data_IF_060369375461
#
_entry.id   IF_060369375461
#
_cell.length_a   1.000
_cell.length_b   1.000
_cell.length_c   1.000
_cell.angle_alpha   90.00
_cell.angle_beta   90.00
_cell.angle_gamma   90.00
#
_symmetry.space_group_name_H-M   'P 1'
#
loop_
_entity.id
_entity.type
_entity.pdbx_description
1 polymer ?
#
# COMPACT_ATOMS: atom_id res chain seq x y z
N UNK A 1 -10.58 -17.23 25.59
CA UNK A 1 -10.48 -17.71 24.59
C UNK A 1 -10.10 -16.28 23.36
N UNK A 2 -9.13 -15.38 24.24
CA UNK A 2 -8.80 -14.48 23.22
C UNK A 2 -7.64 -14.55 22.45
N UNK A 3 -6.73 -15.30 23.19
CA UNK A 3 -5.33 -14.98 22.04
C UNK A 3 -5.62 -15.75 21.23
N UNK A 4 -6.65 -17.50 20.52
CA UNK A 4 -6.39 -17.43 19.18
C UNK A 4 -7.20 -16.64 18.18
N UNK A 5 -8.03 -15.64 18.59
CA UNK A 5 -8.56 -14.45 17.39
C UNK A 5 -7.49 -13.84 17.27
N UNK A 6 -7.01 -13.14 18.29
CA UNK A 6 -5.56 -12.22 17.83
C UNK A 6 -5.20 -12.47 16.77
N UNK A 7 -4.34 -13.44 16.93
CA UNK A 7 -3.60 -14.47 16.08
C UNK A 7 -3.68 -14.29 14.50
N UNK A 8 -5.28 -14.85 14.33
CA UNK A 8 -5.58 -14.96 13.39
C UNK A 8 -5.93 -13.50 12.58
N UNK A 9 -6.45 -12.27 13.81
CA UNK A 9 -6.76 -11.06 12.44
C UNK A 9 -5.41 -10.31 12.51
N UNK A 10 -4.64 -10.65 13.19
CA UNK A 10 -2.95 -10.29 12.55
C UNK A 10 -2.27 -11.21 11.47
N UNK A 11 -3.05 -12.29 11.50
CA UNK A 11 -2.31 -12.73 10.41
C UNK A 11 -3.22 -12.89 8.73
N UNK A 12 -4.51 -12.29 8.86
CA UNK A 12 -5.17 -11.86 7.64
C UNK A 12 -4.86 -9.98 7.45
N UNK A 13 -4.51 -9.18 8.50
CA UNK A 13 -3.59 -8.08 8.85
C UNK A 13 -2.35 -7.88 7.79
N UNK A 14 -1.55 -8.62 8.49
CA UNK A 14 -0.32 -8.78 8.15
C UNK A 14 -0.29 -9.17 6.40
N UNK A 15 -1.18 -10.37 5.67
CA UNK A 15 -1.19 -10.68 4.41
C UNK A 15 -2.32 -9.34 3.56
N UNK A 16 -2.94 -8.73 4.26
CA UNK A 16 -3.60 -7.65 3.53
C UNK A 16 -2.52 -6.66 3.35
N UNK A 17 -1.57 -6.83 4.51
CA UNK A 17 -0.75 -5.19 4.41
C UNK A 17 0.54 -5.46 3.40
N UNK A 18 0.78 -6.47 3.42
CA UNK A 18 1.75 -7.06 2.10
C UNK A 18 1.25 -6.89 0.89
N UNK A 19 0.16 -7.79 0.28
CA UNK A 19 -0.01 -7.37 -0.75
C UNK A 19 -0.90 -5.76 -1.14
N UNK A 20 -1.01 -4.81 -0.53
CA UNK A 20 -1.10 -3.62 0.08
C UNK A 20 -0.17 -2.61 -0.40
N UNK A 21 0.86 -3.27 0.07
CA UNK A 21 2.26 -2.81 0.38
C UNK A 21 2.78 -2.54 -1.00
N UNK A 22 2.84 -3.97 -1.94
CA UNK A 22 3.09 -3.90 -3.29
C UNK A 22 2.46 -3.12 -3.83
N UNK A 23 1.22 -3.18 -3.83
CA UNK A 23 0.50 -2.28 -5.06
C UNK A 23 0.77 -1.07 -4.67
N UNK A 24 0.37 -0.64 -3.60
CA UNK A 24 1.14 1.04 -2.91
C UNK A 24 2.64 1.45 -3.54
N UNK A 25 3.30 0.36 -3.50
CA UNK A 25 4.51 1.24 -3.74
C UNK A 25 4.84 1.25 -5.69
N UNK A 26 4.24 0.21 -6.14
CA UNK A 26 4.09 0.04 -7.50
C UNK A 26 3.29 1.66 -7.93
N UNK A 27 2.17 1.84 -7.11
CA UNK A 27 1.73 3.47 -7.44
C UNK A 27 2.80 4.62 -6.79
N UNK A 28 2.98 4.25 -5.66
CA UNK A 28 4.25 5.07 -5.56
C UNK A 28 5.23 5.49 -6.75
N UNK A 29 5.31 4.71 -7.83
CA UNK A 29 6.40 5.17 -8.91
C UNK A 29 6.17 6.28 -9.06
N UNK A 30 4.58 6.92 -9.24
CA UNK A 30 4.15 7.28 -10.48
C UNK A 30 4.48 8.98 -10.15
N UNK A 31 4.36 9.46 -8.60
CA UNK A 31 5.09 10.66 -8.42
C UNK A 31 6.25 11.12 -8.99
N UNK A 32 7.13 9.74 -8.77
CA UNK A 32 8.76 10.08 -9.47
C UNK A 32 8.61 10.38 -10.93
N UNK A 33 7.89 9.30 -11.94
CA UNK A 33 7.93 9.78 -13.04
C UNK A 33 7.28 10.77 -13.62
N UNK A 34 6.27 11.35 -12.61
CA UNK A 34 6.11 12.70 -13.15
C UNK A 34 7.07 13.29 -12.91
N UNK A 35 7.75 13.31 -11.76
CA UNK A 35 8.59 14.59 -11.11
C UNK A 35 9.64 14.56 -12.36
N UNK A 36 9.69 13.53 -13.37
CA UNK A 36 10.86 13.70 -14.32
C UNK A 36 10.51 14.20 -15.28
N UNK A 37 9.33 14.05 -15.84
CA UNK A 37 8.52 14.60 -16.37
C UNK A 37 8.30 16.37 -16.33
N UNK A 38 8.40 16.45 -15.79
CA UNK A 38 8.05 17.90 -15.13
C UNK A 38 9.64 18.80 -15.39
N UNK A 39 10.57 17.86 -14.36
CA UNK A 39 12.15 18.59 -14.59
C UNK A 39 12.38 18.43 -16.15
N UNK A 40 12.15 17.42 -17.02
CA UNK A 40 13.05 17.26 -18.27
C UNK A 40 11.94 18.52 -19.63
N UNK A 41 10.62 19.26 -19.19
CA UNK A 41 10.03 20.05 -19.73
C UNK A 41 10.27 21.12 -19.76
N UNK A 42 10.95 21.70 -18.75
CA UNK A 42 11.74 23.01 -18.08
C UNK A 42 12.79 23.24 -19.02
N UNK A 43 12.99 24.27 -20.13
CA UNK A 43 14.12 24.50 -20.59
C UNK A 43 14.43 25.74 -19.66
N UNK A 44 15.76 24.84 -18.98
CA UNK A 44 17.01 25.73 -18.43
C UNK A 44 17.43 25.53 -16.85
N UNK A 45 17.19 24.68 -16.48
CA UNK A 45 17.64 24.09 -15.09
C UNK A 45 17.87 22.14 -14.96
N UNK A 46 18.98 21.83 -15.95
CA UNK A 46 19.45 20.52 -16.28
C UNK A 46 19.92 20.39 -14.73
N UNK A 47 20.23 21.12 -13.44
CA UNK A 47 20.67 20.93 -12.60
C UNK A 47 20.14 20.27 -11.23
N UNK A 48 18.74 19.79 -11.47
CA UNK A 48 18.19 19.41 -10.38
C UNK A 48 18.47 17.46 -11.01
N UNK A 49 19.51 17.18 -9.65
CA UNK A 49 20.64 15.73 -9.90
C UNK A 49 19.30 14.79 -9.93
N UNK A 50 19.76 13.98 -10.96
CA UNK A 50 19.74 12.60 -11.14
C UNK A 50 19.79 11.89 -9.73
N UNK A 51 20.06 12.16 -8.59
CA UNK A 51 20.12 12.01 -7.00
C UNK A 51 18.94 12.60 -6.56
N UNK A 52 18.44 14.01 -6.61
CA UNK A 52 17.50 14.14 -6.18
C UNK A 52 15.93 13.79 -6.51
N UNK A 53 16.24 13.15 -7.96
CA UNK A 53 14.93 12.51 -8.63
C UNK A 53 14.80 11.19 -8.19
N UNK A 54 16.21 10.10 -8.19
CA UNK A 54 16.14 8.89 -7.61
C UNK A 54 15.44 9.07 -6.22
N UNK A 55 16.36 10.08 -4.81
CA UNK A 55 15.46 10.38 -3.91
C UNK A 55 14.29 10.28 -3.74
N UNK A 56 13.56 11.06 -4.81
CA UNK A 56 11.91 11.32 -4.42
C UNK A 56 11.21 10.41 -5.37
N UNK A 57 11.90 9.44 -5.94
CA UNK A 57 11.41 8.34 -6.13
C UNK A 57 11.03 7.21 -5.22
N UNK A 58 12.11 6.65 -4.82
CA UNK A 58 12.71 6.27 -3.44
C UNK A 58 11.52 6.59 -2.33
N UNK A 59 11.63 7.59 -1.78
CA UNK A 59 10.30 8.33 -0.79
C UNK A 59 9.03 7.85 -1.44
N UNK A 60 8.97 8.09 -2.37
CA UNK A 60 7.23 8.21 -3.15
C UNK A 60 6.88 6.59 -3.09
N UNK A 61 7.83 5.76 -3.69
CA UNK A 61 7.61 4.42 -3.20
C UNK A 61 7.48 4.24 -1.96
N UNK A 62 8.33 4.36 -1.04
CA UNK A 62 8.44 3.95 0.41
C UNK A 62 6.69 4.58 1.13
N UNK A 63 6.34 5.96 0.74
CA UNK A 63 5.19 5.92 1.32
C UNK A 63 4.01 5.64 0.90
N UNK A 64 4.09 5.52 -0.85
CA UNK A 64 2.99 4.54 -1.12
C UNK A 64 2.66 3.03 -1.10
N UNK A 65 4.30 2.06 -0.32
CA UNK A 65 4.22 0.97 0.22
C UNK A 65 3.84 1.22 1.86
N UNK A 66 4.28 2.23 2.10
CA UNK A 66 3.13 2.33 3.62
C UNK A 66 2.03 2.40 3.98
N UNK A 67 1.44 3.42 2.44
CA UNK A 67 -0.28 3.61 2.78
C UNK A 67 -1.01 2.74 2.38
N UNK A 68 -0.33 2.49 1.00
CA UNK A 68 -1.13 0.66 0.63
C UNK A 68 -0.87 -0.02 1.45
N UNK A 69 0.11 -0.74 2.32
CA UNK A 69 -0.08 -1.28 3.24
C UNK A 69 -0.86 -1.41 4.53
N UNK A 70 -0.71 0.07 5.02
CA UNK A 70 -2.46 0.30 6.23
C UNK A 70 -3.73 -0.05 5.30
N UNK A 71 -3.97 0.33 4.18
CA UNK A 71 -5.46 0.34 3.79
C UNK A 71 -5.36 -1.30 2.90
N UNK A 72 -4.46 -1.77 2.70
CA UNK A 72 -4.54 -3.36 2.42
C UNK A 72 -4.94 -4.33 3.40
N UNK A 73 -4.78 -3.90 4.56
CA UNK A 73 -4.36 -4.63 5.81
C UNK A 73 -5.68 -4.30 6.11
N UNK A 74 -6.40 -3.09 6.44
CA UNK A 74 -7.66 -2.83 6.68
C UNK A 74 -8.76 -3.18 5.87
N UNK A 75 -8.58 -3.66 4.93
CA UNK A 75 -9.13 -4.31 3.64
C UNK A 75 -9.54 -5.68 3.84
N UNK A 76 -8.61 -6.26 4.08
CA UNK A 76 -8.38 -7.76 4.40
C UNK A 76 -9.21 -7.83 6.17
N UNK A 77 -9.15 -7.17 6.97
CA UNK A 77 -9.61 -7.55 8.15
C UNK A 77 -11.02 -7.15 7.35
N UNK A 78 -11.67 -6.26 7.23
CA UNK A 78 -12.67 -5.86 6.09
C UNK A 78 -13.80 -7.17 5.65
N UNK A 79 -12.87 -7.54 4.93
CA UNK A 79 -13.44 -8.35 4.39
C UNK A 79 -13.34 -9.75 5.18
N UNK A 80 -12.60 -10.55 6.25
CA UNK A 80 -13.03 -11.22 6.73
C UNK A 80 -13.96 -11.07 7.87
N UNK A 81 -14.25 -9.89 8.36
CA UNK A 81 -16.05 -9.66 9.00
C UNK A 81 -17.10 -9.99 7.91
N UNK A 82 -16.68 -9.41 6.71
CA UNK A 82 -17.83 -9.57 5.80
C UNK A 82 -17.92 -11.08 5.48
N UNK A 83 -16.83 -11.71 5.65
CA UNK A 83 -17.12 -13.47 5.15
C UNK A 83 -17.82 -14.08 6.61
N UNK A 84 -17.47 -13.51 7.93
CA UNK A 84 -18.08 -13.94 9.05
C UNK A 84 -19.23 -13.74 8.87
N UNK A 85 -19.96 -12.62 8.53
CA UNK A 85 -21.28 -12.06 9.00
C UNK A 85 -21.91 -12.74 7.49
N UNK A 86 -21.41 -13.48 6.47
CA UNK A 86 -22.01 -13.74 5.29
C UNK A 86 -22.35 -15.13 5.65
N UNK A 87 -21.08 -16.04 6.02
CA UNK A 87 -21.49 -17.19 7.17
C UNK A 87 -22.94 -17.35 7.80
N UNK A 88 -22.52 -16.54 8.53
CA UNK A 88 -23.32 -16.80 9.88
C UNK A 88 -24.97 -15.98 9.16
N UNK A 89 -24.96 -15.52 8.18
CA UNK A 89 -26.41 -15.39 7.64
C UNK A 89 -27.32 -16.46 6.43
N UNK A 90 -25.93 -17.31 6.12
CA UNK A 90 -26.57 -17.78 5.37
C UNK A 90 -26.19 -19.44 5.86
N UNK A 91 -26.64 -19.43 7.27
CA UNK A 91 -26.66 -20.52 8.07
C UNK A 91 -25.41 -22.12 8.21
N UNK A 92 -24.97 -21.60 7.53
CA UNK A 92 -23.90 -22.97 7.35
C UNK A 92 -22.90 -22.96 8.57
N UNK A 93 -23.43 -23.82 9.52
CA UNK A 93 -22.60 -24.19 10.63
C UNK A 93 -21.40 -24.79 10.45
#
# INVERSE_FOLDING_TARGET
MFIPRIVNIDGNFRSGAIRGAVVGAFLGIIPGIFLVMVLSGGQGSYYVGLFEVLSFAVISVAAGGLIGSIIGGILNIGALFLKKAFIRFRGIH
#
